data_IF_056357692859
#
_entry.id   IF_056357692859
#
_cell.length_a   1.000
_cell.length_b   1.000
_cell.length_c   1.000
_cell.angle_alpha   90.00
_cell.angle_beta   90.00
_cell.angle_gamma   90.00
#
_symmetry.space_group_name_H-M   'P 1'
#
loop_
_entity.id
_entity.type
_entity.pdbx_description
1 polymer ?
#
# COMPACT_ATOMS: atom_id res chain seq x y z
N UNK A 1 -3.27 -19.25 9.15
CA UNK A 1 -4.54 -18.14 8.46
C UNK A 1 -4.55 -17.27 9.29
N UNK A 2 -4.34 -17.41 10.44
CA UNK A 2 -4.82 -15.71 11.29
C UNK A 2 -3.44 -15.42 11.56
N UNK A 3 -2.41 -15.74 11.40
CA UNK A 3 -1.17 -15.13 11.59
C UNK A 3 -0.89 -14.20 10.39
N UNK A 4 -1.40 -14.59 9.42
CA UNK A 4 -1.82 -13.62 8.34
C UNK A 4 -2.44 -12.29 8.17
N UNK A 5 -3.49 -12.88 8.86
CA UNK A 5 -4.74 -11.62 8.68
C UNK A 5 -4.36 -10.79 10.17
N UNK A 6 -3.50 -11.23 10.97
CA UNK A 6 -2.98 -10.37 11.90
C UNK A 6 -2.09 -9.54 11.24
N UNK A 7 -0.73 -10.05 10.44
CA UNK A 7 -0.09 -9.29 9.56
C UNK A 7 -0.78 -7.93 9.39
N UNK A 8 -1.89 -8.20 8.02
CA UNK A 8 -2.69 -7.62 7.68
C UNK A 8 -3.18 -6.39 8.42
N UNK A 9 -4.05 -6.94 9.33
CA UNK A 9 -4.42 -5.93 10.71
C UNK A 9 -3.45 -4.86 11.13
N UNK A 10 -1.99 -5.38 11.25
CA UNK A 10 -1.18 -4.65 12.07
C UNK A 10 -0.42 -3.42 11.02
N UNK A 11 -0.62 -3.65 9.44
CA UNK A 11 -0.25 -2.92 8.42
C UNK A 11 -1.14 -2.17 8.19
N UNK A 12 -2.09 -2.34 8.07
CA UNK A 12 -3.39 -1.25 8.30
C UNK A 12 -3.60 -0.03 9.53
N UNK A 13 -3.24 -0.60 10.33
CA UNK A 13 -3.20 0.19 12.00
C UNK A 13 -1.85 0.81 11.89
N UNK A 14 -1.21 0.58 10.60
CA UNK A 14 0.70 1.69 10.96
C UNK A 14 -0.12 2.37 9.64
N UNK A 15 -0.24 1.86 8.67
CA UNK A 15 -0.82 2.96 7.79
C UNK A 15 -1.87 4.30 8.32
N UNK A 16 -2.93 4.17 8.63
CA UNK A 16 -3.59 4.80 9.55
C UNK A 16 -3.00 5.35 10.51
N UNK A 17 -2.18 5.16 11.34
CA UNK A 17 -1.01 5.94 12.31
C UNK A 17 -0.36 6.77 11.95
N UNK A 18 0.06 7.04 10.45
CA UNK A 18 1.18 7.82 9.47
C UNK A 18 0.34 8.86 9.25
N UNK A 19 -1.24 7.98 8.35
CA UNK A 19 -1.80 9.37 7.79
C UNK A 19 -2.59 9.97 9.20
N UNK A 20 -3.21 9.75 9.77
CA UNK A 20 -3.40 10.31 11.17
C UNK A 20 -2.46 11.79 11.38
N UNK A 21 -1.26 10.87 11.80
CA UNK A 21 -0.31 12.35 12.21
C UNK A 21 -0.34 13.15 11.47
N UNK A 22 0.20 12.93 10.27
CA UNK A 22 0.23 14.11 8.96
C UNK A 22 -1.26 14.89 9.42
N UNK A 23 -2.45 14.08 9.21
CA UNK A 23 -3.65 14.98 9.71
C UNK A 23 -3.65 15.92 10.83
N UNK A 24 -3.19 15.37 11.52
CA UNK A 24 -2.96 15.58 13.22
C UNK A 24 -2.17 17.24 13.45
N UNK A 25 -1.13 16.95 12.42
CA UNK A 25 0.12 17.92 12.74
C UNK A 25 -0.65 19.24 11.71
N UNK A 26 -1.04 18.71 10.44
CA UNK A 26 -1.91 20.24 9.56
C UNK A 26 -3.38 20.60 10.60
N UNK A 27 -4.03 20.07 11.02
CA UNK A 27 -5.23 20.88 12.06
C UNK A 27 -4.69 21.31 13.18
N UNK A 28 -3.69 21.09 13.47
CA UNK A 28 -2.89 21.82 14.67
C UNK A 28 -2.37 22.86 14.21
N UNK A 29 -2.58 23.25 12.55
CA UNK A 29 -1.36 24.94 12.11
C UNK A 29 -3.09 25.56 11.91
N UNK A 30 -2.74 26.96 13.08
CA UNK A 30 -4.27 27.68 13.20
C UNK A 30 -4.15 28.64 11.94
N UNK A 31 -3.26 29.04 11.70
CA UNK A 31 -3.16 30.28 10.35
C UNK A 31 -2.73 29.36 8.95
N UNK A 32 -4.52 29.40 7.76
CA UNK A 32 -4.04 28.91 6.56
C UNK A 32 -2.89 29.40 5.98
N UNK A 33 -2.20 30.57 6.26
CA UNK A 33 -1.25 31.26 5.10
C UNK A 33 0.42 29.62 6.17
N UNK A 34 0.44 30.11 7.22
CA UNK A 34 1.45 29.19 7.62
C UNK A 34 1.43 28.03 7.20
N UNK A 35 0.05 27.15 7.07
CA UNK A 35 -0.10 25.84 6.64
C UNK A 35 0.60 25.73 5.37
N UNK A 36 -0.04 26.99 4.36
CA UNK A 36 0.64 26.69 2.85
C UNK A 36 1.98 27.10 2.65
N UNK A 37 2.58 27.46 3.24
CA UNK A 37 4.31 28.05 3.37
C UNK A 37 4.94 26.73 3.55
N UNK A 38 4.20 26.05 4.65
CA UNK A 38 4.85 24.68 5.43
C UNK A 38 4.64 23.57 3.98
N UNK A 39 3.23 23.69 3.47
CA UNK A 39 3.34 22.90 2.56
C UNK A 39 4.10 22.88 1.25
N UNK A 40 4.55 24.13 0.62
CA UNK A 40 4.82 24.66 -0.17
C UNK A 40 6.70 24.31 -0.46
N UNK A 41 7.22 24.15 1.31
CA UNK A 41 8.48 23.95 1.76
C UNK A 41 8.72 22.53 1.15
N UNK A 42 10.10 22.53 0.11
CA UNK A 42 10.74 21.52 -0.14
C UNK A 42 10.44 19.80 0.92
N UNK A 43 10.38 20.38 2.70
CA UNK A 43 10.59 19.36 3.27
C UNK A 43 9.28 18.77 3.65
N UNK A 44 8.00 19.96 3.42
CA UNK A 44 7.11 19.54 3.18
C UNK A 44 5.93 18.91 1.91
N UNK A 45 6.18 19.35 1.25
CA UNK A 45 6.09 18.51 -0.02
C UNK A 45 6.79 17.22 -0.35
N UNK A 46 7.96 16.79 0.51
CA UNK A 46 8.28 15.56 0.56
C UNK A 46 8.00 14.44 1.35
N UNK A 47 7.69 15.55 2.67
CA UNK A 47 6.83 14.30 3.98
C UNK A 47 5.19 14.49 3.09
N UNK A 48 4.62 15.26 2.69
CA UNK A 48 3.17 14.71 1.86
C UNK A 48 3.50 13.87 0.68
N UNK A 49 4.29 13.77 0.20
CA UNK A 49 4.53 12.87 -1.60
C UNK A 49 4.72 11.44 -0.05
N UNK A 50 5.52 11.32 0.89
CA UNK A 50 5.91 9.86 1.22
C UNK A 50 4.79 9.50 2.53
N UNK A 51 3.20 10.38 2.88
CA UNK A 51 2.49 10.00 3.36
C UNK A 51 1.85 9.58 2.43
N UNK A 52 1.48 10.22 0.90
CA UNK A 52 0.34 9.47 -0.14
C UNK A 52 1.36 8.49 -0.83
N UNK A 53 2.68 8.42 -0.37
CA UNK A 53 3.23 6.82 -0.98
C UNK A 53 2.59 5.37 -0.04
N UNK A 54 2.67 5.80 1.06
CA UNK A 54 1.56 5.17 2.61
C UNK A 54 0.16 4.94 2.27
N UNK A 55 -0.50 6.03 1.90
CA UNK A 55 -1.86 5.53 1.34
C UNK A 55 -2.22 4.89 -0.21
N UNK A 56 -0.77 5.05 -1.03
CA UNK A 56 -1.03 4.17 -2.05
C UNK A 56 -0.73 2.31 -1.65
N UNK A 57 0.22 2.29 -0.48
CA UNK A 57 0.05 0.81 -0.19
C UNK A 57 -0.91 0.90 0.51
N UNK A 58 -2.08 1.10 0.96
CA UNK A 58 -3.45 0.57 1.51
C UNK A 58 -4.26 0.31 0.31
N UNK A 59 -3.97 1.31 -0.81
CA UNK A 59 -5.59 0.93 -1.82
C UNK A 59 -4.22 -0.42 -2.50
N UNK A 60 -3.32 -0.40 -2.89
CA UNK A 60 -2.79 -1.84 -3.51
C UNK A 60 -3.08 -2.72 -2.23
N UNK A 61 -3.40 -3.20 -1.17
CA UNK A 61 -4.07 -4.17 -0.18
C UNK A 61 -5.13 -4.27 -0.20
N UNK A 62 -6.30 -3.32 -0.35
CA UNK A 62 -7.52 -3.57 -0.64
C UNK A 62 -8.22 -3.54 -1.87
N UNK A 63 -7.23 -3.64 -3.26
CA UNK A 63 -7.24 -4.27 -4.40
C UNK A 63 -6.87 -5.68 -4.65
N UNK A 64 -5.27 -5.87 -3.58
CA UNK A 64 -5.14 -7.41 -3.69
C UNK A 64 -5.76 -8.46 -2.31
N UNK A 65 -6.55 -7.92 -1.31
CA UNK A 65 -7.13 -8.54 -0.70
C UNK A 65 -8.88 -8.79 -1.42
N UNK A 66 -9.01 -8.07 -2.40
CA UNK A 66 -10.83 -8.12 -2.94
C UNK A 66 -9.90 -9.19 -4.24
N UNK A 67 -9.13 -9.21 -5.18
CA UNK A 67 -8.39 -10.31 -6.24
C UNK A 67 -8.70 -11.61 -5.06
N UNK A 68 -8.09 -11.96 -4.14
CA UNK A 68 -8.13 -13.41 -3.19
C UNK A 68 -9.36 -13.95 -2.55
N UNK A 69 -10.14 -12.91 -2.48
CA UNK A 69 -11.31 -12.96 -1.70
C UNK A 69 -10.96 -13.15 -0.22
N UNK A 70 -9.99 -11.95 0.43
CA UNK A 70 -10.02 -11.79 1.51
C UNK A 70 -10.56 -11.05 2.68
N UNK A 71 -11.63 -11.34 2.84
CA UNK A 71 -12.56 -10.29 4.03
C UNK A 71 -12.50 -11.08 5.47
N UNK A 72 -11.43 -10.47 6.14
CA UNK A 72 -11.75 -10.81 7.83
C UNK A 72 -12.50 -9.60 8.09
N UNK A 73 -13.44 -10.06 8.96
CA UNK A 73 -13.99 -8.99 9.91
C UNK A 73 -13.30 -7.81 11.07
N UNK A 74 -13.52 -6.63 10.31
CA UNK A 74 -13.16 -5.29 10.37
C UNK A 74 -11.91 -4.90 9.95
N UNK A 75 -11.68 -5.65 9.08
CA UNK A 75 -10.42 -4.74 7.69
C UNK A 75 -11.16 -4.22 7.09
N UNK A 76 -12.37 -4.17 6.80
CA UNK A 76 -13.17 -2.99 5.67
C UNK A 76 -13.41 -1.74 6.38
N UNK A 77 -13.63 -1.87 7.84
CA UNK A 77 -13.74 -0.76 9.23
C UNK A 77 -12.27 0.10 9.03
N UNK A 78 -11.02 -0.59 9.24
CA UNK A 78 -9.97 0.16 9.11
C UNK A 78 -9.52 0.58 7.26
N UNK A 79 -10.02 0.06 6.61
CA UNK A 79 -9.85 0.93 5.15
C UNK A 79 -10.91 2.04 4.79
N UNK A 80 -12.26 2.03 5.76
CA UNK A 80 -12.71 3.35 5.68
C UNK A 80 -12.22 4.03 6.93
N UNK A 81 -11.60 4.10 7.70
CA UNK A 81 -10.93 4.99 9.07
C UNK A 81 -10.01 5.67 8.15
N UNK A 82 -8.55 4.42 7.15
CA UNK A 82 -7.76 4.92 6.57
C UNK A 82 -8.12 6.29 5.28
N UNK A 83 -9.40 6.03 4.67
CA UNK A 83 -10.03 6.67 3.65
C UNK A 83 -10.42 8.13 4.31
N UNK A 84 -11.56 8.01 5.14
CA UNK A 84 -11.91 8.96 6.01
C UNK A 84 -11.03 10.02 6.71
N UNK A 85 -9.36 9.44 6.98
CA UNK A 85 -8.52 10.74 7.53
C UNK A 85 -7.71 10.89 6.39
N UNK A 86 -7.59 10.34 5.42
CA UNK A 86 -6.99 10.88 3.79
C UNK A 86 -7.69 11.71 3.47
N UNK A 87 -9.11 11.73 2.96
CA UNK A 87 -9.68 12.85 3.04
C UNK A 87 -10.17 14.00 3.49
N UNK A 88 -9.93 13.80 5.11
CA UNK A 88 -9.38 15.17 5.52
C UNK A 88 -8.38 16.09 5.31
N UNK A 89 -7.54 14.90 5.21
CA UNK A 89 -5.73 15.34 4.69
C UNK A 89 -5.88 16.19 3.37
N UNK A 90 -6.79 15.57 2.23
CA UNK A 90 -6.59 16.06 1.16
C UNK A 90 -7.49 17.58 0.92
N UNK A 91 -8.54 18.10 1.84
CA UNK A 91 -8.92 18.54 2.60
C UNK A 91 -7.79 20.16 2.76
N UNK A 92 -6.96 19.73 3.33
CA UNK A 92 -6.10 20.63 3.64
C UNK A 92 -5.14 20.63 2.25
N UNK A 93 -4.55 19.73 1.31
CA UNK A 93 -3.68 19.82 0.28
C UNK A 93 -4.75 20.69 -0.91
N UNK A 94 -5.62 20.87 -1.06
CA UNK A 94 -7.02 21.54 -1.65
C UNK A 94 -6.62 22.86 -1.46
N UNK A 95 -6.12 23.47 -0.29
CA UNK A 95 -5.84 25.00 -0.44
C UNK A 95 -4.55 25.15 -0.88
N UNK A 96 -3.66 24.19 -1.59
CA UNK A 96 -2.60 24.19 -2.46
C UNK A 96 -2.77 23.24 -3.54
N UNK A 97 -3.00 24.77 -4.87
CA UNK A 97 -3.25 23.45 -5.58
C UNK A 97 -2.07 23.06 -6.85
N UNK A 98 -1.00 23.72 -6.20
CA UNK A 98 0.16 22.99 -6.57
C UNK A 98 0.21 21.44 -6.10
N UNK A 99 0.09 21.16 -4.86
CA UNK A 99 0.02 19.66 -4.03
C UNK A 99 -0.94 18.66 -4.55
N UNK A 100 -2.10 19.57 -4.48
CA UNK A 100 -3.67 18.75 -5.31
C UNK A 100 -2.94 18.23 -6.62
N UNK A 101 -2.48 18.68 -7.26
CA UNK A 101 -2.17 18.67 -8.80
C UNK A 101 -0.64 17.27 -9.03
N UNK A 102 -0.37 16.97 -7.43
CA UNK A 102 0.70 15.77 -7.67
C UNK A 102 -0.32 14.40 -6.51
N UNK A 103 -1.87 14.87 -6.48
CA UNK A 103 -2.31 13.39 -6.21
C UNK A 103 -2.40 12.60 -7.58
N UNK A 104 -2.65 11.27 -7.40
CA UNK A 104 -3.05 10.03 -8.36
C UNK A 104 -4.16 10.30 -8.48
N UNK A 105 -5.29 10.61 -9.67
CA UNK A 105 -6.11 10.27 -10.01
C UNK A 105 -6.85 9.15 -9.29
N UNK A 106 -8.23 9.09 -9.26
CA UNK A 106 -8.65 8.14 -7.95
C UNK A 106 -8.87 6.71 -9.22
N UNK A 107 -9.19 6.79 -10.63
CA UNK A 107 -8.38 6.07 -11.20
C UNK A 107 -7.27 5.04 -11.16
N UNK A 108 -6.35 5.58 -11.08
CA UNK A 108 -4.98 5.13 -10.85
C UNK A 108 -4.90 4.38 -9.62
N UNK A 109 -5.79 4.78 -8.73
CA UNK A 109 -5.39 4.44 -7.36
C UNK A 109 -6.49 3.06 -7.12
N UNK A 110 -7.32 2.76 -8.28
CA UNK A 110 -8.03 1.57 -7.59
C UNK A 110 -7.61 0.09 -8.57
N UNK A 111 -6.77 -0.54 -7.39
CA UNK A 111 -5.97 -1.70 -7.95
C UNK A 111 -6.65 -2.92 -8.00
N UNK A 112 -8.56 -2.74 -7.84
CA UNK A 112 -9.86 -3.90 -8.03
C UNK A 112 -9.70 -4.62 -9.87
N UNK A 113 -9.08 -3.73 -10.87
CA UNK A 113 -9.04 -4.19 -12.02
C UNK A 113 -7.83 -4.91 -12.64
N UNK A 114 -7.15 -5.24 -11.31
CA UNK A 114 -5.93 -5.95 -11.62
C UNK A 114 -6.03 -7.26 -11.88
N UNK A 115 -5.99 -7.73 -13.74
CA UNK A 115 -6.30 -8.52 -14.43
C UNK A 115 -5.55 -9.79 -13.41
N UNK A 116 -6.06 -10.72 -13.55
CA UNK A 116 -5.38 -12.32 -12.94
C UNK A 116 -4.92 -13.06 -14.13
N UNK A 117 -3.20 -12.69 -13.71
CA UNK A 117 -2.34 -13.22 -15.38
C UNK A 117 -2.17 -14.75 -15.20
N UNK A 118 -2.88 -15.39 -14.71
CA UNK A 118 -3.05 -16.81 -14.36
C UNK A 118 -4.00 -17.78 -14.65
N UNK A 119 -4.92 -18.68 -15.26
CA UNK A 119 -5.83 -20.09 -15.00
C UNK A 119 -5.45 -20.90 -14.22
N UNK A 120 -4.29 -20.43 -13.62
CA UNK A 120 -4.09 -21.41 -12.45
C UNK A 120 -3.96 -20.95 -11.27
N UNK A 121 -4.41 -21.93 -10.17
CA UNK A 121 -4.68 -21.29 -8.50
C UNK A 121 -3.47 -20.14 -8.46
N UNK A 122 -4.47 -19.43 -7.29
CA UNK A 122 -3.80 -18.12 -7.11
C UNK A 122 -2.38 -18.56 -6.13
N UNK A 123 -0.83 -18.00 -6.30
CA UNK A 123 -0.30 -18.63 -5.38
C UNK A 123 0.37 -17.48 -4.71
N UNK A 124 0.09 -17.16 -3.59
CA UNK A 124 0.71 -15.94 -2.64
C UNK A 124 2.28 -15.72 -2.38
N UNK A 125 2.71 -16.64 -2.70
CA UNK A 125 4.74 -16.50 -3.31
C UNK A 125 4.88 -16.06 -4.34
N UNK A 126 3.80 -15.34 -5.12
CA UNK A 126 4.06 -14.81 -6.27
C UNK A 126 3.53 -12.78 -6.02
N UNK A 127 3.26 -12.91 -5.25
CA UNK A 127 2.13 -11.88 -4.60
C UNK A 127 3.61 -10.97 -3.98
N UNK A 128 3.20 -9.47 -3.60
CA UNK A 128 3.97 -8.54 -3.09
C UNK A 128 3.57 -9.34 -1.30
N UNK A 129 4.51 -9.49 -0.45
CA UNK A 129 4.12 -9.84 1.10
C UNK A 129 4.06 -9.03 1.59
N UNK A 130 3.13 -7.84 1.11
CA UNK A 130 2.49 -6.60 1.69
C UNK A 130 1.09 -6.42 1.31
N UNK A 131 1.28 -5.80 0.21
CA UNK A 131 0.13 -5.87 -0.64
C UNK A 131 -0.89 -6.65 -1.62
N UNK A 132 -0.33 -8.31 -1.72
CA UNK A 132 -1.05 -9.27 -2.58
C UNK A 132 -1.16 -8.61 -3.68
N UNK A 133 -0.81 -7.83 -4.17
CA UNK A 133 -0.67 -7.93 -5.82
C UNK A 133 0.52 -8.45 -6.39
N UNK A 134 0.42 -9.19 -7.97
CA UNK A 134 1.59 -9.08 -8.73
C UNK A 134 1.77 -7.81 -9.35
N UNK A 135 2.93 -7.74 -9.80
CA UNK A 135 3.58 -7.16 -10.90
C UNK A 135 2.39 -6.08 -11.63
N UNK A 136 1.93 -5.26 -11.92
CA UNK A 136 0.94 -5.27 -13.40
C UNK A 136 1.92 -5.07 -14.04
N UNK A 137 1.70 -5.89 -15.37
CA UNK A 137 1.80 -5.32 -16.74
C UNK A 137 2.13 -4.31 -17.12
N UNK A 138 3.41 -4.34 -18.32
CA UNK A 138 4.54 -3.26 -18.40
C UNK A 138 3.24 -2.09 -19.61
N UNK A 139 2.20 -2.60 -20.05
CA UNK A 139 1.43 -1.71 -20.44
C UNK A 139 0.72 -1.13 -19.76
N UNK A 140 0.78 -1.04 -18.38
CA UNK A 140 -0.10 0.00 -17.66
C UNK A 140 1.01 1.07 -16.88
N UNK A 141 2.38 1.18 -17.25
CA UNK A 141 3.25 1.88 -16.86
C UNK A 141 3.21 3.10 -17.42
N UNK A 142 2.68 3.50 -17.95
CA UNK A 142 2.36 4.93 -18.27
C UNK A 142 1.83 5.77 -17.40
N UNK A 143 3.12 6.20 -16.32
CA UNK A 143 3.00 7.93 -15.62
C UNK A 143 4.04 7.73 -14.31
N UNK A 144 4.00 6.94 -13.52
CA UNK A 144 4.97 6.86 -12.50
C UNK A 144 6.35 5.72 -12.67
N UNK A 145 7.41 6.39 -11.80
CA UNK A 145 8.59 5.67 -11.74
C UNK A 145 8.26 4.15 -10.85
N UNK A 146 8.56 3.56 -11.99
CA UNK A 146 7.92 2.11 -11.63
C UNK A 146 7.98 1.82 -9.91
N UNK A 147 7.27 1.06 -9.33
CA UNK A 147 7.33 0.49 -7.97
C UNK A 147 7.96 -0.86 -8.10
N UNK A 148 9.77 -1.12 -8.34
CA UNK A 148 10.29 -2.44 -8.55
C UNK A 148 10.24 -3.21 -7.42
N UNK A 149 10.01 -4.43 -8.10
CA UNK A 149 9.47 -5.31 -7.00
C UNK A 149 10.68 -5.82 -6.80
N UNK A 150 10.66 -5.98 -5.59
CA UNK A 150 12.25 -6.40 -4.62
C UNK A 150 11.63 -7.89 -4.08
N UNK A 151 12.77 -9.07 -4.29
CA UNK A 151 13.08 -10.60 -3.60
C UNK A 151 13.34 -10.41 -2.35
N UNK A 152 13.03 -10.84 -1.45
CA UNK A 152 13.46 -10.66 0.00
C UNK A 152 13.36 -12.04 0.44
N UNK A 153 14.10 -13.34 0.63
CA UNK A 153 13.81 -14.69 1.59
C UNK A 153 13.12 -15.29 0.83
N UNK A 154 12.95 -15.37 -0.96
CA UNK A 154 11.75 -15.63 -2.02
C UNK A 154 10.77 -15.00 -1.87
N UNK A 155 10.56 -14.62 -1.36
CA UNK A 155 9.02 -13.78 -1.50
C UNK A 155 9.09 -12.09 -2.16
N UNK A 156 8.21 -11.77 -3.06
CA UNK A 156 8.61 -10.14 -4.01
C UNK A 156 7.74 -9.60 -2.76
N UNK A 157 8.33 -8.17 -3.37
CA UNK A 157 7.47 -7.43 -2.61
C UNK A 157 7.52 -5.97 -3.57
N UNK A 158 6.60 -5.01 -3.28
CA UNK A 158 6.75 -3.87 -3.91
C UNK A 158 7.79 -2.18 -3.22
N UNK A 159 8.87 -2.19 -4.18
CA UNK A 159 9.85 -1.19 -2.93
C UNK A 159 9.01 -0.24 -1.88
N UNK A 160 7.76 0.53 -2.52
CA UNK A 160 6.94 1.67 -1.40
C UNK A 160 6.22 0.26 -0.55
N UNK A 161 6.16 -0.38 -0.38
CA UNK A 161 5.36 -1.92 0.36
C UNK A 161 6.64 -2.04 2.10
N UNK A 162 7.82 -2.19 0.97
CA UNK A 162 8.93 -2.73 1.90
C UNK A 162 9.74 -1.90 2.43
N UNK A 163 9.82 -0.49 1.74
CA UNK A 163 10.08 0.31 2.71
C UNK A 163 9.24 1.32 3.39
N UNK A 164 7.83 1.25 3.31
CA UNK A 164 6.61 1.71 4.66
C UNK A 164 6.65 0.20 5.29
N UNK A 165 7.25 -1.06 5.25
CA UNK A 165 6.98 -1.62 6.24
C UNK A 165 7.97 -1.65 7.29
N UNK A 166 9.13 -1.59 6.72
CA UNK A 166 10.86 -1.40 7.48
C UNK A 166 10.53 -0.48 7.77
N UNK A 167 10.48 0.77 7.94
CA UNK A 167 9.80 2.35 8.57
C UNK A 167 9.04 2.08 9.62
N UNK A 168 7.50 1.65 9.36
CA UNK A 168 6.55 2.60 9.96
C UNK A 168 5.64 0.81 10.37
N UNK A 169 6.74 -0.25 10.28
CA UNK A 169 5.85 -1.59 11.11
C UNK A 169 6.48 -2.55 11.62
N UNK A 170 7.34 -3.08 11.27
CA UNK A 170 8.63 -4.09 11.51
C UNK A 170 9.78 -3.95 11.12
N UNK A 171 10.94 -4.48 11.70
CA UNK A 171 12.37 -4.56 11.20
C UNK A 171 12.81 -5.99 10.41
N UNK A 172 11.76 -6.72 10.66
CA UNK A 172 11.41 -7.67 9.40
C UNK A 172 10.39 -7.77 8.55
N UNK A 173 10.57 -8.24 7.35
CA UNK A 173 9.28 -7.87 6.29
C UNK A 173 8.90 -9.21 6.45
N UNK A 174 7.27 -9.54 6.56
CA UNK A 174 6.39 -10.97 6.62
C UNK A 174 6.82 -11.43 5.41
N UNK A 175 6.43 -12.77 5.58
CA UNK A 175 6.46 -13.94 4.35
C UNK A 175 5.34 -14.88 4.11
N UNK A 176 4.88 -14.36 3.64
CA UNK A 176 3.56 -15.46 2.93
C UNK A 176 3.54 -16.82 2.85
N UNK A 177 2.66 -17.39 3.60
CA UNK A 177 2.82 -18.72 3.94
C UNK A 177 1.73 -18.95 2.02
N UNK A 178 2.45 -20.06 1.76
CA UNK A 178 1.05 -20.74 0.46
C UNK A 178 0.98 -21.79 1.16
N UNK A 179 -0.31 -22.40 0.77
CA UNK A 179 -0.87 -23.54 1.09
C UNK A 179 -0.52 -24.59 0.39
N UNK A 180 -0.20 -25.88 1.35
CA UNK A 180 0.56 -26.68 0.84
C UNK A 180 0.14 -27.52 -0.69
N UNK A 181 -0.80 -27.58 -1.19
CA UNK A 181 -1.77 -28.02 -2.24
C UNK A 181 -1.34 -26.77 -3.60
N UNK A 182 -0.80 -25.83 -3.11
CA UNK A 182 -0.26 -24.75 -4.50
C UNK A 182 0.37 -25.14 -5.29
N UNK A 183 -0.25 -25.59 -7.03
CA UNK A 183 1.05 -26.15 -7.81
C UNK A 183 2.20 -25.54 -7.83
N UNK A 184 1.74 -24.24 -8.15
CA UNK A 184 3.41 -23.77 -7.74
C UNK A 184 4.38 -24.03 -7.07
N UNK A 185 3.99 -24.57 -5.33
CA UNK A 185 5.12 -24.59 -4.59
C UNK A 185 5.02 -26.10 -4.79
N UNK A 186 4.78 -26.81 -5.01
CA UNK A 186 4.91 -27.87 -5.23
C UNK A 186 5.75 -28.91 -6.45
N UNK A 187 5.56 -27.46 -7.20
CA UNK A 187 6.60 -27.61 -8.31
C UNK A 187 8.48 -27.53 -7.97
N UNK A 188 8.40 -26.29 -7.27
CA UNK A 188 9.75 -25.96 -6.26
C UNK A 188 9.96 -26.66 -5.47
N UNK A 189 9.28 -27.41 -4.66
CA UNK A 189 9.77 -28.42 -4.09
C UNK A 189 10.57 -29.37 -4.47
N UNK A 190 10.17 -30.12 -6.00
CA UNK A 190 10.65 -31.01 -6.59
C UNK A 190 11.72 -30.85 -7.54
N UNK A 191 12.07 -29.59 -7.15
CA UNK A 191 13.33 -28.73 -8.42
C UNK A 191 14.89 -28.68 -6.76
N UNK A 192 14.03 -29.05 -6.16
CA UNK A 192 15.59 -28.61 -4.64
C UNK A 192 16.23 -30.79 -4.69
N UNK A 193 17.60 -30.58 -5.30
CA UNK A 193 18.27 -31.88 -5.58
C UNK A 193 18.96 -32.55 -4.29
#
# INVERSE_FOLDING_TARGET
>A
MDSYITHLKRCLKNIHRVIKKANDILCSISQPSVCSEVLLSARGTDYISGVLEVYKVSKRMEGGMAMHNIEPDGLQIMFRDIDLTWNNLQAFLSMCPCMLQKLPSPLVLNCTTATRHSETAPCLRRCCGICLLERPNEEQIIKEPADSLQMHKGQPYHSSCANFWLNCVDLELPVLSCHSFCSFCTQQKNEIP
#
